data_IF_476722547639
#
_entry.id   IF_476722547639
#
_cell.length_a   1.000
_cell.length_b   1.000
_cell.length_c   1.000
_cell.angle_alpha   90.00
_cell.angle_beta   90.00
_cell.angle_gamma   90.00
#
_symmetry.space_group_name_H-M   'P 1'
#
loop_
_entity.id
_entity.type
_entity.pdbx_description
1 polymer ?
#
# COMPACT_ATOMS: atom_id res chain seq x y z
N UNK A 1 8.62 -1.51 4.55
CA UNK A 1 8.79 -1.25 2.91
C UNK A 1 9.49 0.03 2.98
N UNK A 2 10.71 -0.23 2.51
CA UNK A 2 11.20 1.50 2.55
C UNK A 2 12.00 1.44 0.73
N UNK A 3 11.21 2.29 0.36
CA UNK A 3 11.87 2.99 -1.00
C UNK A 3 12.25 4.40 -1.07
N UNK A 4 13.78 4.12 -0.13
CA UNK A 4 14.66 5.66 -0.43
C UNK A 4 16.00 5.10 0.71
N UNK A 5 16.61 6.09 1.22
CA UNK A 5 17.57 5.62 1.73
C UNK A 5 16.95 5.06 2.96
N UNK A 6 17.53 3.78 3.53
CA UNK A 6 17.27 3.18 4.74
C UNK A 6 18.64 2.99 5.85
N UNK A 7 18.47 3.60 7.33
CA UNK A 7 20.03 3.29 7.77
C UNK A 7 19.45 2.61 9.02
N UNK A 8 18.60 1.85 8.89
CA UNK A 8 18.72 0.90 10.18
C UNK A 8 18.81 -0.50 9.37
N UNK A 9 19.62 -1.44 9.56
CA UNK A 9 20.46 -2.43 9.39
C UNK A 9 19.88 -3.54 10.04
N UNK A 10 18.77 -4.44 9.15
CA UNK A 10 17.89 -5.77 10.03
C UNK A 10 18.88 -6.71 10.48
N UNK A 11 18.31 -7.96 11.40
CA UNK A 11 19.22 -9.10 11.28
C UNK A 11 20.70 -8.61 12.30
N UNK A 12 20.76 -7.49 13.41
CA UNK A 12 21.30 -7.55 14.15
C UNK A 12 21.15 -7.98 15.47
N UNK A 13 22.24 -9.23 16.35
CA UNK A 13 21.85 -9.65 16.97
C UNK A 13 21.43 -8.56 18.45
N UNK A 14 20.64 -8.98 18.76
CA UNK A 14 20.34 -8.21 20.15
C UNK A 14 19.67 -6.95 20.00
N UNK A 15 19.47 -6.14 18.66
CA UNK A 15 19.27 -4.71 18.22
C UNK A 15 17.86 -5.34 17.32
N UNK A 16 18.74 -5.76 16.32
CA UNK A 16 17.50 -5.44 15.14
C UNK A 16 16.77 -7.03 14.21
N UNK A 17 17.05 -8.12 15.25
CA UNK A 17 16.60 -9.55 14.42
C UNK A 17 15.51 -9.72 14.54
N UNK A 18 14.35 -9.13 14.48
CA UNK A 18 13.52 -8.89 14.62
C UNK A 18 12.54 -7.95 13.55
N UNK A 19 14.11 -7.23 12.56
CA UNK A 19 14.06 -6.66 11.96
C UNK A 19 13.67 -6.95 10.39
N UNK A 20 12.74 -6.92 9.53
CA UNK A 20 12.73 -7.14 8.15
C UNK A 20 12.67 -6.13 7.18
N UNK A 21 13.47 -5.47 6.54
CA UNK A 21 13.29 -4.39 5.50
C UNK A 21 13.15 -5.00 3.96
N UNK A 22 12.27 -4.27 3.06
CA UNK A 22 11.98 -4.66 2.12
C UNK A 22 11.89 -3.44 1.12
N UNK A 23 12.31 -3.46 -0.66
CA UNK A 23 12.41 -2.44 -0.86
C UNK A 23 11.91 -2.81 -2.15
N UNK A 24 11.05 -1.87 -2.58
CA UNK A 24 10.25 -2.74 -3.91
C UNK A 24 10.25 -1.53 -5.08
N UNK A 25 11.16 -2.01 -6.06
CA UNK A 25 11.66 -1.17 -7.33
C UNK A 25 10.87 -1.49 -8.90
N UNK A 26 10.30 -0.83 -9.07
CA UNK A 26 9.27 -1.12 -10.17
C UNK A 26 9.37 0.31 -11.47
N UNK A 27 7.77 0.43 -11.90
CA UNK A 27 7.63 0.97 -12.41
C UNK A 27 7.23 1.89 -12.18
N UNK A 28 6.49 2.06 -11.13
CA UNK A 28 6.10 3.43 -10.68
C UNK A 28 6.97 3.66 -9.23
N UNK A 29 7.44 4.63 -9.12
CA UNK A 29 7.67 5.50 -7.54
C UNK A 29 6.67 5.23 -6.90
N UNK A 30 6.43 4.37 -6.05
CA UNK A 30 5.60 4.12 -4.36
C UNK A 30 6.39 5.19 -3.24
N UNK A 31 5.10 5.98 -3.37
CA UNK A 31 5.37 6.86 -1.40
C UNK A 31 4.23 6.73 -0.56
N UNK A 32 3.44 5.97 -0.54
CA UNK A 32 2.41 6.46 0.58
C UNK A 32 3.46 6.15 1.71
N UNK A 33 3.16 6.73 2.86
CA UNK A 33 3.38 7.05 4.17
C UNK A 33 2.31 5.76 4.87
N UNK A 34 2.08 4.80 4.88
CA UNK A 34 1.12 3.79 5.93
C UNK A 34 1.80 3.41 7.11
N UNK A 35 1.53 2.95 8.59
CA UNK A 35 2.09 2.36 9.80
C UNK A 35 0.98 1.84 9.88
N UNK A 36 0.93 0.49 10.35
CA UNK A 36 0.19 -0.99 11.10
C UNK A 36 0.51 -1.13 12.37
N UNK A 37 0.35 -1.02 13.30
CA UNK A 37 0.35 -1.52 14.50
C UNK A 37 -0.30 -2.43 15.11
N UNK A 38 -0.36 -3.49 15.78
CA UNK A 38 -1.04 -4.85 15.85
C UNK A 38 -1.33 -5.54 14.78
N UNK A 39 -2.01 -6.51 15.30
CA UNK A 39 -2.31 -7.67 14.67
C UNK A 39 -4.07 -8.13 14.44
N UNK A 40 -5.00 -8.59 14.15
CA UNK A 40 -6.31 -9.07 14.36
C UNK A 40 -7.29 -7.26 14.70
N UNK A 41 -8.12 -7.53 15.41
CA UNK A 41 -9.42 -6.55 15.95
C UNK A 41 -8.45 -5.35 16.53
N UNK A 42 -7.32 -5.43 16.90
CA UNK A 42 -7.14 -4.41 17.94
C UNK A 42 -5.92 -3.44 16.44
N UNK A 43 -5.96 -3.77 15.55
CA UNK A 43 -4.95 -3.51 14.59
C UNK A 43 -5.10 -1.98 14.73
N UNK A 44 -4.54 -0.80 14.58
CA UNK A 44 -4.55 0.41 14.13
C UNK A 44 -3.20 1.08 13.16
N UNK A 45 -4.58 1.39 12.33
CA UNK A 45 -3.47 2.06 10.77
C UNK A 45 -3.47 3.41 10.89
N UNK A 46 -2.84 3.58 10.58
CA UNK A 46 -2.25 5.34 9.84
C UNK A 46 -1.94 5.55 8.96
N UNK A 47 -2.16 6.96 8.28
CA UNK A 47 -1.34 7.36 6.84
C UNK A 47 -0.90 8.85 7.59
N UNK A 48 0.43 8.97 6.80
CA UNK A 48 0.80 10.11 7.17
C UNK A 48 1.62 10.98 6.08
N UNK A 49 2.46 11.89 6.18
CA UNK A 49 2.95 13.12 5.39
C UNK A 49 4.28 12.51 5.62
N UNK A 50 4.73 11.90 7.20
CA UNK A 50 6.19 12.14 7.27
C UNK A 50 7.12 11.15 6.86
N UNK A 51 7.80 10.67 6.07
CA UNK A 51 9.12 10.06 6.01
C UNK A 51 9.38 9.99 7.71
N UNK A 52 10.26 8.70 7.74
CA UNK A 52 10.84 8.13 9.23
C UNK A 52 11.95 8.70 9.18
N UNK A 53 12.74 10.10 8.60
CA UNK A 53 13.92 10.75 8.91
C UNK A 53 13.82 12.07 10.13
N UNK A 54 15.16 11.97 10.11
CA UNK A 54 15.37 13.25 11.36
C UNK A 54 14.90 14.21 11.12
N UNK A 55 15.36 15.01 9.60
CA UNK A 55 14.43 16.17 8.90
C UNK A 55 13.14 16.45 9.33
N UNK A 56 11.79 14.94 9.24
CA UNK A 56 10.71 14.98 9.37
C UNK A 56 10.17 14.94 10.68
N UNK A 57 10.60 14.20 11.77
CA UNK A 57 10.12 13.70 12.92
C UNK A 57 10.97 15.07 13.77
N UNK A 58 12.02 15.61 13.76
CA UNK A 58 12.68 17.03 14.88
C UNK A 58 12.45 18.15 13.86
N UNK A 59 12.47 18.57 12.39
CA UNK A 59 12.76 19.60 11.77
C UNK A 59 11.36 20.43 10.85
N UNK A 60 10.03 19.49 11.06
CA UNK A 60 9.00 19.94 10.37
C UNK A 60 7.35 19.22 11.20
N UNK A 61 6.31 20.05 10.97
CA UNK A 61 5.54 19.67 11.21
C UNK A 61 4.83 19.01 10.48
N UNK A 62 4.31 17.74 10.61
CA UNK A 62 4.19 16.27 10.20
C UNK A 62 2.67 15.91 10.45
N UNK A 63 2.07 15.59 10.01
CA UNK A 63 0.41 14.43 10.13
C UNK A 63 0.50 12.85 9.73
N UNK A 64 -0.35 12.86 10.95
CA UNK A 64 -0.54 11.32 10.94
C UNK A 64 -1.94 11.31 11.15
N UNK A 65 -2.50 10.62 10.03
CA UNK A 65 -3.97 10.21 10.21
C UNK A 65 -4.68 8.72 10.96
N UNK A 66 -5.84 8.42 12.23
CA UNK A 66 -6.02 7.24 11.95
C UNK A 66 -6.98 6.83 11.11
N UNK A 67 -6.74 5.83 10.77
CA UNK A 67 -7.41 5.15 9.46
C UNK A 67 -9.13 4.75 10.42
N UNK A 68 -10.26 5.12 10.61
CA UNK A 68 -11.27 4.79 11.17
C UNK A 68 -12.56 3.98 10.62
N UNK A 69 -11.92 3.86 9.29
CA UNK A 69 -13.36 3.48 8.74
C UNK A 69 -12.43 1.82 8.17
N UNK A 70 -13.24 0.61 8.93
CA UNK A 70 -12.89 -0.36 8.45
C UNK A 70 -12.47 -1.05 7.00
N UNK A 71 -13.17 -0.82 5.96
CA UNK A 71 -13.21 -0.76 4.89
C UNK A 71 -11.77 -0.38 3.97
N UNK A 72 -12.11 0.89 4.48
CA UNK A 72 -10.68 1.92 4.01
C UNK A 72 -9.35 0.49 4.71
N UNK A 73 -8.81 0.48 5.97
CA UNK A 73 -8.41 0.08 7.16
C UNK A 73 -8.39 -1.44 6.26
N UNK A 74 -8.62 -2.46 5.84
CA UNK A 74 -8.95 -3.58 5.49
C UNK A 74 -8.01 -3.45 4.20
N UNK A 75 -8.61 -2.26 3.61
CA UNK A 75 -8.17 -2.18 1.72
C UNK A 75 -6.22 -1.90 1.98
N UNK A 76 -5.68 -0.96 3.21
CA UNK A 76 -4.87 -0.61 2.70
C UNK A 76 -3.57 -1.93 3.77
N UNK A 77 -4.11 -2.57 4.65
CA UNK A 77 -3.70 -3.66 5.22
C UNK A 77 -3.51 -5.13 4.09
N UNK A 78 -4.45 -4.82 3.50
CA UNK A 78 -4.37 -5.98 1.98
C UNK A 78 -3.26 -5.56 1.28
N UNK A 79 -3.18 -4.03 0.90
CA UNK A 79 -2.12 -3.40 -0.09
C UNK A 79 -0.72 -3.94 0.27
N UNK A 80 -0.41 -3.86 1.63
CA UNK A 80 0.88 -3.85 2.38
C UNK A 80 1.27 -5.14 2.15
N UNK A 81 0.11 -6.37 2.65
CA UNK A 81 0.30 -8.06 2.35
C UNK A 81 0.42 -8.32 1.14
N UNK A 82 0.04 -7.46 -0.03
CA UNK A 82 0.38 -7.69 -1.69
C UNK A 82 2.12 -7.54 -1.79
N UNK A 83 2.40 -6.24 -1.09
CA UNK A 83 3.52 -5.35 -1.47
C UNK A 83 4.50 -6.56 -0.51
N UNK A 84 4.49 -7.18 0.51
CA UNK A 84 5.21 -7.92 1.22
C UNK A 84 5.32 -9.24 0.51
N UNK A 85 4.42 -9.87 0.24
CA UNK A 85 4.93 -11.00 -0.85
C UNK A 85 4.97 -10.86 -2.47
N UNK A 86 5.32 -9.52 -2.82
CA UNK A 86 6.34 -9.51 -3.56
C UNK A 86 7.54 -10.13 -4.06
N UNK A 87 7.79 -10.96 -4.88
CA UNK A 87 9.11 -11.70 -5.11
C UNK A 87 9.65 -11.48 -6.44
N UNK A 88 8.44 -10.43 -7.51
CA UNK A 88 9.13 -10.22 -8.91
C UNK A 88 10.70 -8.98 -8.70
N UNK A 89 9.81 -8.29 -8.07
CA UNK A 89 10.11 -6.36 -7.77
C UNK A 89 11.17 -6.19 -6.47
N UNK A 90 10.40 -6.71 -5.07
CA UNK A 90 11.27 -6.69 -4.28
C UNK A 90 12.48 -7.43 -3.91
N UNK A 91 13.06 -6.74 -3.15
CA UNK A 91 14.63 -6.71 -2.48
C UNK A 91 14.67 -6.38 -1.10
N UNK A 92 15.17 -7.40 -0.57
CA UNK A 92 15.38 -8.07 0.84
C UNK A 92 16.91 -7.34 1.04
N UNK A 93 16.92 -6.06 2.22
CA UNK A 93 17.79 -6.19 2.39
C UNK A 93 18.61 -6.73 3.43
N UNK A 94 19.88 -6.98 3.51
CA UNK A 94 20.22 -8.10 4.41
C UNK A 94 21.68 -7.09 5.61
N UNK A 95 21.78 -7.76 6.46
CA UNK A 95 22.37 -7.16 7.72
C UNK A 95 23.71 -6.39 7.71
N UNK A 96 24.31 -6.60 5.95
CA UNK A 96 25.25 -5.61 5.60
C UNK A 96 25.29 -4.38 5.02
N UNK A 97 23.54 -4.24 5.04
CA UNK A 97 23.19 -3.07 4.24
C UNK A 97 23.23 -2.74 2.60
N UNK A 98 22.87 -4.23 2.16
CA UNK A 98 22.70 -4.32 0.71
C UNK A 98 21.34 -4.89 0.46
N UNK A 99 21.48 -4.80 -0.74
CA UNK A 99 20.10 -5.32 -1.04
C UNK A 99 20.39 -6.96 -2.22
N UNK A 100 19.49 -8.08 -1.90
CA UNK A 100 19.33 -8.67 -3.10
C UNK A 100 17.70 -9.10 -2.95
N UNK A 101 17.91 -9.42 -4.14
CA UNK A 101 16.12 -9.84 -4.77
C UNK A 101 15.70 -11.02 -4.14
N UNK A 102 14.19 -10.92 -3.73
CA UNK A 102 13.66 -12.00 -3.22
C UNK A 102 13.66 -13.70 -4.12
N UNK A 103 13.90 -14.74 -3.51
CA UNK A 103 13.79 -15.40 -4.36
C UNK A 103 11.76 -15.97 -4.81
N UNK A 104 12.17 -16.62 -6.12
CA UNK A 104 10.19 -16.56 -6.82
C UNK A 104 9.95 -18.26 -6.27
N UNK A 105 9.89 -18.20 -5.00
CA UNK A 105 8.95 -19.78 -4.57
C UNK A 105 7.76 -19.51 -4.84
N UNK A 106 6.97 -20.35 -5.56
CA UNK A 106 5.84 -20.54 -6.23
C UNK A 106 5.54 -19.79 -7.27
N UNK A 107 4.00 -19.13 -6.99
CA UNK A 107 3.59 -17.94 -7.72
C UNK A 107 4.18 -16.82 -7.60
N UNK A 108 5.09 -16.43 -9.10
CA UNK A 108 5.60 -14.93 -9.28
C UNK A 108 4.17 -14.17 -8.89
N UNK A 109 4.01 -13.31 -7.68
CA UNK A 109 3.78 -12.19 -7.37
C UNK A 109 4.74 -10.53 -7.85
N UNK A 110 4.26 -9.50 -8.37
CA UNK A 110 4.26 -8.22 -8.87
C UNK A 110 3.19 -7.62 -8.69
N UNK A 111 3.67 -6.79 -7.18
CA UNK A 111 2.67 -5.72 -6.64
C UNK A 111 1.93 -5.15 -7.69
N UNK A 112 2.99 -4.25 -8.09
CA UNK A 112 2.30 -3.02 -9.00
C UNK A 112 1.70 -3.45 -10.15
N UNK A 113 1.94 -4.70 -10.43
CA UNK A 113 1.42 -4.97 -11.95
C UNK A 113 -0.42 -5.57 -11.26
N UNK A 114 -0.41 -6.12 -9.97
CA UNK A 114 -2.03 -6.26 -9.65
C UNK A 114 -2.23 -5.57 -9.36
N UNK A 115 -2.32 -3.82 -8.79
CA UNK A 115 -2.58 -2.80 -8.18
C UNK A 115 -3.19 -1.82 -9.52
N UNK A 116 -2.02 -2.17 -10.82
CA UNK A 116 -2.68 -1.70 -11.77
C UNK A 116 -3.46 -2.24 -12.52
N UNK A 117 -3.90 -3.45 -12.75
CA UNK A 117 -4.82 -4.64 -13.38
C UNK A 117 -6.29 -4.24 -12.11
N UNK A 118 -5.88 -4.15 -10.55
CA UNK A 118 -7.59 -3.86 -10.29
C UNK A 118 -8.04 -2.11 -10.52
N UNK A 119 -7.41 -1.56 -10.55
CA UNK A 119 -7.26 -0.10 -10.89
C UNK A 119 -8.27 -0.15 -12.60
N UNK A 120 -7.57 -0.71 -13.64
CA UNK A 120 -8.42 -1.14 -14.41
C UNK A 120 -9.81 -1.64 -14.60
N UNK A 121 -9.82 -2.22 -13.36
CA UNK A 121 -11.10 -3.15 -13.19
C UNK A 121 -12.02 -2.50 -13.11
N UNK A 122 -11.66 -1.46 -11.46
CA UNK A 122 -12.45 -0.46 -10.71
C UNK A 122 -13.03 0.53 -11.94
N UNK A 123 -12.20 1.02 -12.99
CA UNK A 123 -12.51 1.95 -13.51
C UNK A 123 -13.44 1.32 -14.99
N UNK A 124 -13.50 0.21 -15.61
CA UNK A 124 -14.44 -0.26 -16.32
C UNK A 124 -15.88 -0.41 -15.54
N UNK A 125 -15.56 -0.87 -14.92
CA UNK A 125 -17.08 -1.28 -13.75
C UNK A 125 -17.47 0.07 -13.67
N UNK A 126 -17.50 1.30 -12.97
CA UNK A 126 -17.79 2.75 -13.55
C UNK A 126 -18.46 3.32 -14.51
N UNK A 127 -17.95 2.36 -16.04
CA UNK A 127 -17.85 2.85 -17.22
C UNK A 127 -19.06 2.22 -17.57
N UNK A 128 -19.41 0.94 -17.15
CA UNK A 128 -20.84 0.48 -16.81
C UNK A 128 -22.15 1.40 -17.11
N UNK A 129 -22.71 1.50 -18.24
CA UNK A 129 -23.97 2.64 -17.76
C UNK A 129 -25.14 1.87 -16.47
N UNK A 130 -25.54 2.47 -15.47
CA UNK A 130 -26.31 1.94 -14.84
C UNK A 130 -27.57 1.62 -15.59
N UNK A 131 -28.36 0.49 -15.87
CA UNK A 131 -29.46 0.23 -16.40
C UNK A 131 -30.56 1.17 -15.96
N UNK A 132 -30.71 2.60 -16.47
CA UNK A 132 -31.72 3.30 -15.75
C UNK A 132 -33.18 2.67 -15.54
N UNK A 133 -33.37 2.27 -14.27
CA UNK A 133 -34.64 1.36 -14.50
C UNK A 133 -35.95 2.32 -14.75
N UNK A 134 -37.10 1.66 -15.13
CA UNK A 134 -38.15 2.06 -16.18
C UNK A 134 -38.53 3.27 -15.38
N UNK A 135 -38.95 3.60 -14.12
CA UNK A 135 -39.26 4.94 -13.60
C UNK A 135 -38.48 5.49 -13.32
N UNK A 136 -36.91 6.00 -13.83
CA UNK A 136 -35.88 6.64 -14.05
C UNK A 136 -36.09 7.44 -15.60
N UNK A 137 -36.40 6.81 -16.35
CA UNK A 137 -36.63 6.87 -17.53
C UNK A 137 -38.08 7.36 -17.98
N UNK A 138 -39.60 7.44 -17.14
CA UNK A 138 -40.73 7.81 -17.44
C UNK A 138 -40.24 9.56 -16.68
N UNK A 139 -39.68 9.02 -15.26
CA UNK A 139 -39.36 11.00 -14.97
C UNK A 139 -38.86 11.12 -16.13
N UNK A 140 -38.20 11.22 -17.60
CA UNK A 140 -37.25 12.02 -18.26
C UNK A 140 -38.31 12.18 -19.59
N UNK A 141 -39.37 11.40 -19.33
CA UNK A 141 -40.25 11.68 -20.19
C UNK A 141 -41.67 13.04 -19.79
N UNK A 142 -41.42 13.13 -18.91
CA UNK A 142 -42.31 14.00 -18.08
C UNK A 142 -41.60 15.62 -17.61
N UNK A 143 -40.39 15.64 -17.60
CA UNK A 143 -39.86 16.75 -17.55
C UNK A 143 -39.26 17.26 -18.59
N UNK A 144 -40.07 17.29 -20.23
CA UNK A 144 -40.01 17.94 -21.21
C UNK A 144 -41.09 18.54 -21.18
N UNK A 145 -42.09 19.78 -20.73
CA UNK A 145 -42.98 20.33 -20.79
C UNK A 145 -42.10 21.88 -20.13
#
# INVERSE_FOLDING_TARGET
>A
IVRGICCILPGIAQETENLTVTSIVGRYLEHPRVFVFGTGAEQKVYIGSADMMTRNTEKRVEVACPILNEEIKKRLVRNLHVMLADNVKARAMTSDGTYRKKKVEGKAINSQEIFMKEALMAKRVEKKPQKQTFLQKMRRLFQKE
#
